data_IF_748218740804
#
_entry.id   IF_748218740804
#
_cell.length_a   1.000
_cell.length_b   1.000
_cell.length_c   1.000
_cell.angle_alpha   90.00
_cell.angle_beta   90.00
_cell.angle_gamma   90.00
#
_symmetry.space_group_name_H-M   'P 1'
#
loop_
_entity.id
_entity.type
_entity.pdbx_description
1 polymer ?
#
# COMPACT_ATOMS: atom_id res chain seq x y z
N UNK A 1 11.95 -6.02 -16.26
CA UNK A 1 11.53 -5.59 -15.20
C UNK A 1 10.68 -6.98 -14.29
N UNK A 2 11.16 -6.38 -13.21
CA UNK A 2 11.02 -7.18 -12.39
C UNK A 2 9.40 -7.38 -12.05
N UNK A 3 8.83 -8.94 -11.90
CA UNK A 3 7.86 -9.15 -11.60
C UNK A 3 7.58 -8.41 -10.88
N UNK A 4 6.09 -7.83 -11.31
CA UNK A 4 5.28 -7.35 -10.02
C UNK A 4 4.24 -8.49 -9.24
N UNK A 5 5.02 -8.44 -8.26
CA UNK A 5 4.63 -9.65 -6.99
C UNK A 5 3.17 -8.68 -6.69
N UNK A 6 2.43 -9.67 -6.93
CA UNK A 6 0.81 -9.75 -5.78
C UNK A 6 1.13 -8.80 -4.66
N UNK A 7 0.16 -7.74 -4.02
CA UNK A 7 0.44 -7.61 -2.74
C UNK A 7 -0.37 -7.36 -1.82
N UNK A 8 -1.23 -8.76 -2.04
CA UNK A 8 -2.15 -9.45 -1.41
C UNK A 8 -1.59 -10.26 -0.45
N UNK A 9 -0.75 -11.13 -1.27
CA UNK A 9 -0.24 -12.00 -0.52
C UNK A 9 1.01 -11.87 0.33
N UNK A 10 1.60 -10.69 -0.16
CA UNK A 10 3.05 -10.18 1.01
C UNK A 10 2.18 -9.21 2.39
N UNK A 11 1.34 -9.13 1.95
CA UNK A 11 0.57 -8.37 3.02
C UNK A 11 0.48 -9.49 3.84
N UNK A 12 -0.93 -10.36 3.56
CA UNK A 12 -1.08 -11.99 4.37
C UNK A 12 0.08 -12.48 5.17
N UNK A 13 0.98 -12.41 4.42
CA UNK A 13 2.63 -12.84 4.83
C UNK A 13 2.51 -11.73 6.32
N UNK A 14 2.80 -10.50 5.80
CA UNK A 14 3.31 -9.42 6.57
C UNK A 14 2.56 -9.38 8.09
N UNK A 15 0.84 -9.90 7.95
CA UNK A 15 -0.29 -9.85 8.55
C UNK A 15 0.44 -10.92 9.97
N UNK A 16 0.72 -12.38 9.45
CA UNK A 16 0.87 -13.00 10.17
C UNK A 16 2.52 -13.29 10.79
N UNK A 17 3.04 -12.89 10.05
CA UNK A 17 4.61 -12.34 11.19
C UNK A 17 4.33 -11.48 11.56
N UNK A 18 3.86 -10.10 12.05
CA UNK A 18 3.06 -9.25 12.56
C UNK A 18 2.07 -9.79 13.99
N UNK A 19 1.88 -11.26 13.99
CA UNK A 19 1.45 -11.91 14.91
C UNK A 19 2.03 -13.07 15.68
N UNK A 20 3.39 -13.27 15.48
CA UNK A 20 3.98 -14.02 15.93
C UNK A 20 5.08 -13.37 17.29
N UNK A 21 5.36 -14.38 18.22
CA UNK A 21 5.89 -14.18 19.87
C UNK A 21 7.08 -13.85 19.59
N UNK A 22 7.94 -14.23 18.72
CA UNK A 22 9.46 -14.21 18.44
C UNK A 22 10.00 -13.28 17.69
N UNK A 23 10.28 -11.68 18.41
CA UNK A 23 10.49 -10.85 17.87
C UNK A 23 11.59 -10.52 16.97
N UNK A 24 12.76 -11.35 17.35
CA UNK A 24 14.10 -11.43 17.03
C UNK A 24 14.33 -12.06 15.34
N UNK A 25 13.12 -13.71 15.24
CA UNK A 25 13.09 -13.96 14.10
C UNK A 25 11.90 -12.88 13.03
N UNK A 26 11.20 -12.58 13.63
CA UNK A 26 10.33 -12.24 12.63
C UNK A 26 10.99 -10.72 11.91
N UNK A 27 11.77 -9.96 12.93
CA UNK A 27 12.33 -8.56 12.39
C UNK A 27 13.23 -8.30 11.15
N UNK A 28 13.63 -9.10 10.99
CA UNK A 28 14.61 -9.34 9.62
C UNK A 28 13.79 -9.74 8.44
N UNK A 29 12.91 -11.06 8.88
CA UNK A 29 11.39 -10.94 7.69
C UNK A 29 10.46 -10.03 7.28
N UNK A 30 10.01 -8.91 8.16
CA UNK A 30 9.19 -7.82 8.12
C UNK A 30 10.32 -7.08 7.69
N UNK A 31 11.62 -7.05 7.90
CA UNK A 31 12.39 -5.61 7.14
C UNK A 31 12.41 -6.46 5.51
N UNK A 32 12.34 -7.10 5.19
CA UNK A 32 12.23 -7.76 3.51
C UNK A 32 10.63 -7.86 3.17
N UNK A 33 9.65 -7.72 4.10
CA UNK A 33 8.26 -7.91 3.59
C UNK A 33 8.04 -6.16 3.23
N UNK A 34 8.23 -5.38 4.21
CA UNK A 34 7.66 -4.00 4.18
C UNK A 34 7.60 -3.09 2.88
N UNK A 35 9.68 -3.07 2.45
CA UNK A 35 9.91 -2.26 1.28
C UNK A 35 8.80 -3.06 -0.16
N UNK A 36 8.60 -4.47 -0.10
CA UNK A 36 8.18 -4.85 -0.92
C UNK A 36 6.64 -4.63 -1.24
N UNK A 37 6.16 -4.25 0.37
CA UNK A 37 4.76 -3.71 0.23
C UNK A 37 4.69 -2.58 -0.23
N UNK A 38 5.64 -1.58 -0.06
CA UNK A 38 5.59 -0.41 -0.01
C UNK A 38 6.36 0.19 -1.23
N UNK A 39 6.38 -0.44 -2.16
CA UNK A 39 7.46 -0.19 -3.34
C UNK A 39 6.33 -0.72 -4.40
N UNK A 40 5.69 -1.82 -3.92
CA UNK A 40 4.68 -2.90 -5.06
C UNK A 40 4.01 -1.93 -5.96
N UNK A 41 3.42 -2.02 -7.21
CA UNK A 41 2.61 -1.47 -7.97
C UNK A 41 1.14 -1.61 -7.47
N UNK A 42 0.74 -0.67 -7.54
CA UNK A 42 -1.34 -1.40 -7.52
C UNK A 42 -1.73 -1.61 -8.56
N UNK A 43 -2.27 -2.72 -9.12
CA UNK A 43 -2.38 -2.92 -10.40
C UNK A 43 -4.22 -3.70 -10.43
N UNK A 44 -4.42 -4.11 -9.17
CA UNK A 44 -5.98 -4.67 -8.89
C UNK A 44 -6.46 -3.76 -7.51
N UNK A 45 -7.88 -4.03 -7.52
CA UNK A 45 -8.36 -3.52 -6.77
C UNK A 45 -8.37 -4.29 -4.98
N UNK A 46 -7.55 -5.77 -5.14
CA UNK A 46 -7.07 -6.51 -4.27
C UNK A 46 -5.64 -5.86 -3.76
N UNK A 47 -4.95 -5.29 -4.52
CA UNK A 47 -3.81 -4.66 -4.22
C UNK A 47 -3.94 -3.19 -3.36
N UNK A 48 -4.81 -2.28 -3.81
CA UNK A 48 -5.19 -1.46 -3.15
C UNK A 48 -5.65 -1.86 -1.86
N UNK A 49 -6.55 -2.65 -1.68
CA UNK A 49 -6.73 -3.25 -0.32
C UNK A 49 -5.63 -3.22 0.57
N UNK A 50 -4.86 -4.09 -0.13
CA UNK A 50 -3.59 -4.19 0.85
C UNK A 50 -2.36 -3.62 1.31
N UNK A 51 -2.51 -2.52 0.34
CA UNK A 51 -1.71 -1.37 0.59
C UNK A 51 -1.99 -0.50 1.29
N UNK A 52 -3.58 0.02 1.41
CA UNK A 52 -4.73 0.65 2.36
C UNK A 52 -4.27 0.34 3.94
N UNK A 53 -4.53 -1.34 4.11
CA UNK A 53 -4.57 -1.46 5.02
C UNK A 53 -3.48 -1.86 6.12
N UNK A 54 -2.07 -1.98 5.16
CA UNK A 54 -0.76 -1.55 5.50
C UNK A 54 -0.64 -0.67 5.89
N UNK A 55 -1.09 0.63 5.22
CA UNK A 55 -0.61 1.94 5.74
C UNK A 55 -1.77 2.28 6.86
N UNK A 56 -3.26 1.66 7.30
CA UNK A 56 -4.02 2.12 8.25
C UNK A 56 -2.94 1.49 9.55
N UNK A 57 -2.21 0.53 9.45
CA UNK A 57 -1.91 -0.56 10.37
C UNK A 57 -0.80 0.51 11.20
N UNK A 58 0.43 0.83 10.08
CA UNK A 58 1.13 1.54 10.10
C UNK A 58 1.26 2.88 10.68
N UNK A 59 0.19 3.14 10.37
CA UNK A 59 -0.31 5.28 11.02
C UNK A 59 -0.72 4.89 12.47
N UNK A 60 -1.53 3.26 12.70
CA UNK A 60 -1.83 3.45 14.47
C UNK A 60 -0.99 3.39 15.30
N UNK A 61 0.48 2.57 14.70
CA UNK A 61 1.85 2.61 15.67
C UNK A 61 2.45 3.67 15.55
N UNK A 62 2.87 4.70 14.33
CA UNK A 62 3.39 5.69 14.28
C UNK A 62 3.53 6.06 12.79
N UNK A 63 2.43 7.42 12.53
CA UNK A 63 2.08 7.85 11.31
C UNK A 63 3.71 8.24 11.03
N UNK A 64 4.77 8.75 11.24
CA UNK A 64 5.90 9.29 10.92
C UNK A 64 6.78 7.90 10.02
N UNK A 65 6.55 6.34 10.54
CA UNK A 65 6.98 5.04 10.11
C UNK A 65 6.29 4.90 8.66
N UNK A 66 5.20 5.63 8.39
CA UNK A 66 4.69 5.47 6.59
C UNK A 66 6.02 5.57 5.59
N UNK A 67 6.24 4.84 4.90
CA UNK A 67 7.30 5.03 3.90
C UNK A 67 7.12 6.32 2.93
N UNK A 68 7.81 6.71 2.62
CA UNK A 68 7.31 7.72 1.21
C UNK A 68 6.74 6.82 -0.47
N UNK A 69 7.26 6.14 -0.42
CA UNK A 69 7.47 4.88 -1.41
C UNK A 69 5.79 4.39 -1.38
N UNK A 70 5.38 4.22 0.07
CA UNK A 70 3.89 3.61 -0.10
C UNK A 70 3.03 4.94 -0.44
N UNK A 71 3.21 5.63 -0.34
CA UNK A 71 1.89 6.82 -0.78
C UNK A 71 2.35 7.36 -2.07
N UNK A 72 3.55 7.23 -2.61
CA UNK A 72 3.47 7.69 -3.82
C UNK A 72 3.12 6.49 -4.72
N UNK A 73 2.77 5.16 -4.78
CA UNK A 73 2.49 3.97 -5.26
C UNK A 73 1.01 3.72 -4.63
N UNK A 74 0.44 4.40 -3.66
CA UNK A 74 -0.43 4.44 -3.95
C UNK A 74 -1.41 5.47 -4.58
N UNK A 75 -1.36 6.73 -4.89
CA UNK A 75 -1.66 7.76 -5.30
C UNK A 75 -1.31 7.44 -6.90
N UNK A 76 -0.61 6.38 -7.26
CA UNK A 76 0.08 6.27 -8.46
C UNK A 76 -1.22 4.79 -8.98
N UNK A 77 -1.56 4.20 -8.22
CA UNK A 77 -2.23 2.70 -7.73
C UNK A 77 -3.90 3.67 -8.27
N UNK A 78 -4.06 4.44 -7.62
CA UNK A 78 -5.45 4.89 -7.27
C UNK A 78 -5.78 5.76 -8.93
N UNK A 79 -4.55 6.58 -9.20
CA UNK A 79 -5.20 7.29 -10.61
C UNK A 79 -4.97 5.83 -11.57
N UNK A 80 -4.37 4.83 -11.43
CA UNK A 80 -4.18 3.97 -12.81
C UNK A 80 -5.26 2.95 -12.61
N UNK A 81 -6.07 3.15 -11.70
CA UNK A 81 -7.53 2.04 -11.13
C UNK A 81 -8.68 2.71 -11.87
N UNK A 82 -8.83 4.11 -11.37
CA UNK A 82 -10.09 4.84 -11.38
C UNK A 82 -10.08 6.14 -12.27
N UNK A 83 -8.53 6.37 -13.43
CA UNK A 83 -8.26 7.46 -14.09
C UNK A 83 -9.52 7.88 -14.69
N UNK A 84 -10.80 7.38 -15.39
CA UNK A 84 -12.09 7.79 -15.84
C UNK A 84 -13.04 8.11 -14.87
N UNK A 85 -12.86 7.70 -13.88
CA UNK A 85 -14.06 8.72 -12.85
C UNK A 85 -13.38 9.74 -12.37
N UNK A 86 -12.31 10.06 -11.81
CA UNK A 86 -11.30 10.86 -11.72
C UNK A 86 -11.44 12.25 -12.73
N UNK A 87 -11.15 11.58 -13.98
CA UNK A 87 -11.48 13.15 -15.09
C UNK A 87 -13.01 13.46 -15.49
N UNK A 88 -13.95 12.33 -15.13
CA UNK A 88 -15.16 13.22 -15.16
C UNK A 88 -15.76 14.23 -14.11
N UNK A 89 -15.13 14.24 -12.88
CA UNK A 89 -15.59 14.75 -11.49
C UNK A 89 -15.18 16.38 -12.13
N UNK A 90 -14.94 17.07 -12.78
CA UNK A 90 -14.89 18.43 -13.20
C UNK A 90 -16.12 19.07 -13.99
N UNK A 91 -17.38 19.18 -13.21
CA UNK A 91 -18.01 20.33 -13.68
C UNK A 91 -17.36 21.38 -12.70
N UNK A 92 -16.24 22.49 -13.48
CA UNK A 92 -15.63 23.73 -12.56
C UNK A 92 -17.12 24.16 -12.11
N UNK A 93 -17.67 24.09 -10.94
CA UNK A 93 -18.91 25.48 -10.65
C UNK A 93 -18.39 26.80 -10.85
N UNK A 94 -18.17 26.74 -11.88
CA UNK A 94 -18.26 28.18 -12.33
C UNK A 94 -19.64 29.17 -11.28
N UNK A 95 -19.05 29.71 -10.81
CA UNK A 95 -19.96 30.30 -9.77
C UNK A 95 -20.17 31.56 -9.89
N UNK A 96 -21.44 32.20 -10.34
CA UNK A 96 -22.04 33.04 -10.99
C UNK A 96 -22.09 34.17 -10.31
#
# INVERSE_FOLDING_TARGET
>A
MPATAALMPLFLAYQRLAQCPDAEAVDGMLGVLEPQIANGAITTLDDLFAKARYLQETSRIDPALIPAEALDTLVAGILRLFHRELSQTLPLVAAA
#
